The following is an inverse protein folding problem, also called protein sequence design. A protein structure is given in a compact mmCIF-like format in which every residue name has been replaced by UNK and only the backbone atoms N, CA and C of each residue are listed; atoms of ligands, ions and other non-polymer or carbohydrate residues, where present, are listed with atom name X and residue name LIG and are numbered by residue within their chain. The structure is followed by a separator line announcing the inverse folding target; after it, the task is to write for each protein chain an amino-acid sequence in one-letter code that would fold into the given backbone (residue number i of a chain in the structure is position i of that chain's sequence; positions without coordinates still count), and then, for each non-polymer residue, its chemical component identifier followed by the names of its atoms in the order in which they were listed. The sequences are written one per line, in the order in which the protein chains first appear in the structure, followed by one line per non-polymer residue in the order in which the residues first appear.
data_IF_036067322911
#
_entry.id   IF_036067322911
#
_cell.length_a   1.000
_cell.length_b   1.000
_cell.length_c   1.000
_cell.angle_alpha   90.00
_cell.angle_beta   90.00
_cell.angle_gamma   90.00
#
_symmetry.space_group_name_H-M   'P 1'
#
loop_
_entity.id
_entity.type
_entity.pdbx_description
1 polymer ?
#
# COMPACT_ATOMS: atom_id res chain seq x y z
N UNK A 1 -8.25 21.91 63.56
CA UNK A 1 -8.13 20.32 63.67
C UNK A 1 -6.04 20.05 63.87
N UNK A 2 -5.38 20.05 64.98
CA UNK A 2 -4.07 19.86 64.71
C UNK A 2 -3.77 18.22 64.15
N UNK A 3 -3.04 18.53 63.29
CA UNK A 3 -2.63 17.03 62.91
C UNK A 3 -1.18 16.97 63.24
N UNK A 4 -1.92 16.12 64.01
CA UNK A 4 -0.52 14.57 64.88
C UNK A 4 0.83 14.81 64.27
N UNK A 5 1.96 14.90 64.76
CA UNK A 5 3.33 15.30 64.43
C UNK A 5 3.87 14.00 63.57
N UNK A 6 3.28 12.46 63.72
CA UNK A 6 3.55 11.14 63.14
C UNK A 6 3.04 11.29 62.11
N UNK A 7 1.64 11.82 62.29
CA UNK A 7 0.91 11.44 60.77
C UNK A 7 1.39 12.74 59.50
N UNK A 8 2.55 13.48 59.96
CA UNK A 8 3.19 14.12 59.04
C UNK A 8 3.82 13.68 58.15
N UNK A 9 4.97 13.10 59.31
CA UNK A 9 6.14 12.12 58.52
C UNK A 9 5.84 10.86 58.16
N UNK A 10 4.71 10.01 57.98
CA UNK A 10 4.66 9.38 57.85
C UNK A 10 3.60 9.32 56.49
N UNK A 11 3.36 10.52 55.61
CA UNK A 11 2.94 11.21 54.51
C UNK A 11 3.88 11.66 54.06
N UNK A 12 5.13 12.33 54.30
CA UNK A 12 6.37 12.92 53.76
C UNK A 12 7.40 11.84 53.73
N UNK A 13 7.17 10.52 54.33
CA UNK A 13 8.26 9.11 53.99
C UNK A 13 7.37 8.26 53.38
N UNK A 14 6.22 8.90 52.78
CA UNK A 14 5.32 7.85 51.58
C UNK A 14 5.48 8.88 50.48
N UNK A 15 6.22 9.73 50.24
CA UNK A 15 7.10 10.62 49.21
C UNK A 15 5.75 11.39 48.18
N UNK A 16 4.15 11.57 49.37
CA UNK A 16 3.37 12.36 48.52
C UNK A 16 3.17 14.30 48.70
N UNK A 17 4.46 14.66 49.47
CA UNK A 17 4.37 15.76 49.85
C UNK A 17 5.54 16.06 48.70
N UNK A 18 5.60 17.18 47.50
CA UNK A 18 6.26 17.74 46.81
C UNK A 18 6.64 18.74 48.05
N UNK A 19 8.06 19.57 47.64
CA UNK A 19 8.55 20.75 48.51
C UNK A 19 7.40 22.07 48.46
N UNK A 20 6.59 22.15 48.03
CA UNK A 20 5.62 23.34 48.04
C UNK A 20 4.48 22.65 48.57
N UNK A 21 4.23 21.51 49.12
CA UNK A 21 2.55 20.96 50.06
C UNK A 21 1.82 20.72 49.44
N UNK A 22 1.70 20.51 48.19
CA UNK A 22 0.82 20.31 47.36
C UNK A 22 0.26 18.65 46.60
N UNK A 23 -0.56 17.80 46.51
CA UNK A 23 -0.32 16.24 46.94
C UNK A 23 -0.22 16.05 45.35
N UNK A 24 0.82 15.30 45.44
CA UNK A 24 1.69 14.78 44.60
C UNK A 24 0.83 14.12 43.02
N UNK A 25 -0.49 13.44 43.63
CA UNK A 25 -1.29 12.96 42.29
C UNK A 25 -1.79 13.64 41.64
N UNK A 26 -2.06 15.17 41.80
CA UNK A 26 -2.51 15.85 40.53
C UNK A 26 -1.37 16.44 39.39
N UNK A 27 -0.23 16.38 39.94
CA UNK A 27 1.13 16.87 39.22
C UNK A 27 1.03 15.68 37.99
N UNK A 28 1.38 14.36 38.10
CA UNK A 28 1.07 13.08 37.11
C UNK A 28 -0.26 12.92 36.49
N UNK A 29 -0.95 12.88 37.09
CA UNK A 29 -2.26 13.14 36.32
C UNK A 29 -2.87 13.85 34.93
N UNK A 30 -1.95 15.59 35.33
CA UNK A 30 -2.00 16.29 34.41
C UNK A 30 -0.97 15.84 33.24
N UNK A 31 0.66 15.74 33.85
CA UNK A 31 1.57 15.26 32.88
C UNK A 31 1.10 13.72 31.94
N UNK A 32 0.42 12.83 31.77
CA UNK A 32 -0.65 11.81 31.09
C UNK A 32 -2.02 11.77 30.59
N UNK A 33 -2.05 12.60 29.80
CA UNK A 33 -2.91 12.71 28.86
C UNK A 33 -2.19 12.93 27.69
N UNK A 34 -1.96 11.74 27.01
CA UNK A 34 -1.84 11.33 25.29
C UNK A 34 -2.53 12.64 24.84
N UNK A 35 -1.78 13.58 23.81
CA UNK A 35 -2.62 14.19 22.95
C UNK A 35 -3.56 13.50 21.95
N UNK A 36 -4.55 13.31 22.03
CA UNK A 36 -5.66 12.70 20.60
C UNK A 36 -4.80 12.71 19.28
N UNK A 37 -4.80 11.70 18.98
CA UNK A 37 -4.05 11.92 17.64
C UNK A 37 -4.93 12.39 16.76
N UNK A 38 -4.57 13.39 16.05
CA UNK A 38 -5.57 14.36 15.04
C UNK A 38 -5.21 13.05 13.77
N UNK A 39 -6.45 12.72 13.61
CA UNK A 39 -6.46 12.13 12.23
C UNK A 39 -5.58 12.63 11.15
N UNK A 40 -4.32 12.52 11.00
CA UNK A 40 -3.49 12.99 10.18
C UNK A 40 -4.02 11.70 8.57
N UNK A 41 -4.66 12.32 7.76
CA UNK A 41 -5.13 12.00 6.61
C UNK A 41 -3.71 11.66 5.74
N UNK A 42 -4.03 10.47 5.39
CA UNK A 42 -2.68 10.08 5.08
C UNK A 42 -2.44 11.22 3.69
N UNK A 43 -0.91 11.66 4.00
CA UNK A 43 -0.43 12.76 2.92
C UNK A 43 -0.01 11.98 1.32
N UNK A 44 0.25 12.99 0.16
CA UNK A 44 0.38 12.13 -1.18
C UNK A 44 2.17 11.52 -0.85
N UNK A 45 2.72 11.96 -0.01
CA UNK A 45 3.94 11.19 -0.03
C UNK A 45 3.37 10.24 0.75
N UNK A 46 2.72 9.58 2.05
CA UNK A 46 2.69 8.71 2.35
C UNK A 46 2.12 7.47 1.83
N UNK A 47 1.26 8.12 0.61
CA UNK A 47 0.40 7.34 -0.26
C UNK A 47 1.71 6.95 -1.40
N UNK A 48 2.72 6.94 -2.00
CA UNK A 48 3.51 6.95 -2.70
C UNK A 48 4.15 5.87 -2.22
N UNK A 49 4.69 5.61 -0.28
CA UNK A 49 5.36 5.20 0.11
C UNK A 49 4.90 3.93 0.47
N UNK A 50 2.83 3.57 0.96
CA UNK A 50 2.25 2.79 0.77
C UNK A 50 2.30 2.22 -0.52
N UNK A 51 2.43 2.85 -2.13
CA UNK A 51 1.94 2.00 -3.29
C UNK A 51 3.46 1.40 -3.33
N UNK A 52 5.10 1.64 -3.11
CA UNK A 52 6.03 1.25 -3.58
C UNK A 52 5.91 -0.33 -2.39
N UNK A 53 5.27 0.10 -1.47
CA UNK A 53 5.56 -1.38 -0.72
C UNK A 53 4.51 -2.20 -1.43
N UNK A 54 3.78 -2.04 -2.10
CA UNK A 54 2.58 -2.63 -2.48
C UNK A 54 3.20 -3.14 -3.92
N UNK A 55 3.89 -2.53 -4.65
CA UNK A 55 4.58 -2.61 -5.84
C UNK A 55 5.72 -4.00 -5.47
N UNK A 56 6.40 -3.97 -4.33
CA UNK A 56 7.29 -5.07 -4.22
C UNK A 56 6.66 -6.34 -4.20
N UNK A 57 5.32 -6.43 -3.82
CA UNK A 57 4.42 -7.48 -3.37
C UNK A 57 4.40 -8.43 -5.08
N UNK A 58 4.40 -7.79 -6.44
CA UNK A 58 4.21 -8.07 -7.68
C UNK A 58 5.17 -8.82 -7.97
N UNK A 59 5.24 -9.68 -8.19
CA UNK A 59 6.48 -11.01 -8.76
C UNK A 59 6.89 -10.39 -10.45
N UNK A 60 7.46 -9.66 -10.64
CA UNK A 60 8.21 -9.38 -12.02
C UNK A 60 8.59 -10.31 -12.28
N UNK A 61 8.46 -11.08 -13.81
CA UNK A 61 8.95 -11.95 -14.55
C UNK A 61 9.73 -11.79 -14.45
N UNK A 62 10.95 -13.45 -14.51
CA UNK A 62 11.87 -13.56 -15.04
C UNK A 62 11.68 -13.48 -16.51
N UNK A 63 13.07 -12.81 -16.99
CA UNK A 63 13.26 -12.93 -18.48
C UNK A 63 12.83 -13.84 -19.39
N UNK A 64 12.89 -15.42 -18.75
CA UNK A 64 12.28 -16.49 -19.52
C UNK A 64 11.17 -15.86 -19.53
N UNK A 65 10.31 -15.98 -18.58
CA UNK A 65 8.92 -15.93 -18.79
C UNK A 65 8.72 -15.08 -19.90
N UNK A 66 9.40 -13.83 -19.82
CA UNK A 66 9.07 -12.53 -21.31
C UNK A 66 9.25 -13.34 -22.33
N UNK A 67 10.20 -13.80 -22.81
CA UNK A 67 10.54 -14.62 -23.88
C UNK A 67 9.67 -15.71 -24.55
N UNK A 68 8.77 -16.84 -23.20
CA UNK A 68 7.74 -17.07 -23.59
C UNK A 68 6.38 -17.22 -23.96
N UNK A 69 6.00 -16.23 -23.27
CA UNK A 69 5.27 -15.32 -23.29
C UNK A 69 5.21 -14.76 -24.82
N UNK A 70 6.32 -14.01 -25.12
CA UNK A 70 6.56 -13.18 -26.23
C UNK A 70 6.35 -14.08 -27.59
N UNK A 71 7.24 -15.54 -27.26
CA UNK A 71 7.73 -16.19 -28.49
C UNK A 71 6.09 -17.34 -28.91
N UNK A 72 4.89 -17.18 -27.57
CA UNK A 72 4.17 -17.92 -28.00
C UNK A 72 2.92 -16.91 -29.05
N UNK A 73 2.74 -15.64 -28.07
CA UNK A 73 2.16 -14.65 -28.98
C UNK A 73 3.00 -14.72 -30.59
N UNK A 74 3.81 -14.31 -30.50
CA UNK A 74 4.60 -14.67 -32.12
C UNK A 74 3.61 -15.20 -33.08
N UNK A 75 3.93 -16.79 -32.80
CA UNK A 75 3.64 -17.69 -33.07
C UNK A 75 2.21 -17.44 -33.67
N UNK A 76 1.50 -17.33 -32.72
CA UNK A 76 -0.21 -17.05 -32.78
C UNK A 76 -0.32 -16.10 -33.84
N UNK A 77 -0.07 -14.89 -33.80
CA UNK A 77 0.08 -13.83 -35.02
C UNK A 77 0.98 -14.23 -36.27
N UNK A 78 1.79 -14.75 -36.44
CA UNK A 78 2.44 -15.32 -37.44
C UNK A 78 1.24 -16.25 -38.17
N UNK A 79 0.62 -17.66 -37.12
CA UNK A 79 -0.37 -17.92 -37.75
C UNK A 79 -1.83 -17.37 -37.86
N UNK A 80 -2.25 -16.30 -37.41
CA UNK A 80 -3.41 -16.01 -37.99
C UNK A 80 -3.21 -14.92 -39.21
N UNK A 81 -1.79 -14.32 -39.05
CA UNK A 81 -1.69 -13.31 -40.89
C UNK A 81 -1.36 -14.58 -41.92
N UNK A 82 -0.76 -15.72 -41.54
CA UNK A 82 -1.05 -16.58 -42.80
C UNK A 82 -2.16 -17.04 -43.58
N UNK A 83 -3.02 -17.20 -42.15
CA UNK A 83 -4.30 -17.80 -42.45
C UNK A 83 -5.15 -16.68 -43.11
N UNK A 84 -5.26 -15.13 -42.63
CA UNK A 84 -5.55 -14.10 -43.13
C UNK A 84 -5.56 -14.09 -44.77
N UNK A 85 -3.54 -14.41 -44.95
CA UNK A 85 -3.38 -13.68 -45.84
C UNK A 85 -3.82 -14.75 -46.98
N UNK A 86 -3.77 -16.31 -47.01
CA UNK A 86 -4.28 -16.79 -47.70
C UNK A 86 -5.72 -16.92 -47.78
N UNK A 87 -6.71 -16.70 -46.69
CA UNK A 87 -8.24 -16.33 -47.41
C UNK A 87 -8.56 -15.02 -48.49
N UNK A 88 -7.11 -13.89 -47.86
CA UNK A 88 -7.76 -12.75 -48.86
C UNK A 88 -6.71 -13.22 -50.27
N UNK A 89 -6.16 -14.22 -50.56
CA UNK A 89 -5.74 -14.74 -51.54
C UNK A 89 -6.52 -15.47 -52.69
N UNK A 90 -7.00 -16.21 -51.57
CA UNK A 90 -8.57 -17.36 -52.51
C UNK A 90 -9.62 -16.04 -52.80
N UNK A 91 -9.71 -15.15 -52.14
CA UNK A 91 -10.98 -14.53 -52.27
C UNK A 91 -10.33 -13.42 -53.13
N UNK A 92 -9.65 -13.30 -53.09
CA UNK A 92 -9.05 -11.91 -54.08
C UNK A 92 -8.81 -12.72 -55.96
N UNK A 93 -8.27 -13.70 -56.09
CA UNK A 93 -8.46 -14.25 -57.16
C UNK A 93 -9.15 -15.07 -57.59
N UNK A 94 -10.20 -15.62 -56.67
CA UNK A 94 -11.57 -16.33 -56.96
C UNK A 94 -12.90 -15.19 -57.32
N UNK A 95 -12.55 -14.17 -56.45
CA UNK A 95 -13.64 -12.67 -57.07
C UNK A 95 -12.96 -12.10 -58.43
N UNK A 96 -11.94 -12.11 -58.77
CA UNK A 96 -11.46 -11.40 -60.12
C UNK A 96 -11.74 -12.75 -61.02
N UNK A 97 -11.73 -13.90 -61.22
CA UNK A 97 -12.29 -14.41 -62.14
C UNK A 97 -13.10 -15.34 -61.98
N UNK A 98 -14.39 -14.66 -60.95
CA UNK A 98 -15.68 -14.57 -61.56
C UNK A 98 -16.31 -13.38 -61.83
N UNK A 99 -15.56 -12.11 -61.77
CA UNK A 99 -15.93 -10.82 -62.30
C UNK A 99 -15.57 -10.80 -64.03
N UNK A 100 -14.19 -11.54 -64.09
CA UNK A 100 -14.01 -11.56 -65.57
C UNK A 100 -14.25 -13.27 -66.53
N UNK A 101 -15.80 -13.81 -65.54
CA UNK A 101 -16.01 -14.76 -66.67
C UNK A 101 -17.71 -14.21 -66.76
N UNK A 102 -18.06 -13.19 -66.51
CA UNK A 102 -19.15 -12.19 -67.19
C UNK A 102 -18.74 -11.47 -68.43
#
# INVERSE_FOLDING_TARGET
MAMNRRTRRHLQRQGEMGADGAPAGRRERRQAAPASPTTERAGPAQFVGEVRSELKKVIWPTRAEIVNYSVVVFITIVILTAMIAGFDWILGEGVLRLFDVN
#
